data_IF_542572437725
#
_entry.id   IF_542572437725
#
_cell.length_a   1.000
_cell.length_b   1.000
_cell.length_c   1.000
_cell.angle_alpha   90.00
_cell.angle_beta   90.00
_cell.angle_gamma   90.00
#
_symmetry.space_group_name_H-M   'P 1'
#
loop_
_entity.id
_entity.type
_entity.pdbx_description
1 polymer ?
#
# COMPACT_ATOMS: atom_id res chain seq x y z
N UNK A 1 9.90 -23.51 -7.06
CA UNK A 1 8.05 -23.20 -6.71
C UNK A 1 7.59 -22.02 -6.08
N UNK A 2 7.15 -21.14 -6.89
CA UNK A 2 6.20 -19.80 -6.63
C UNK A 2 5.06 -20.43 -6.26
N UNK A 3 4.89 -20.82 -5.38
CA UNK A 3 3.55 -20.70 -4.86
C UNK A 3 3.10 -19.28 -5.45
N UNK A 4 2.33 -19.54 -6.36
CA UNK A 4 1.20 -18.63 -6.99
C UNK A 4 0.31 -18.45 -5.69
N UNK A 5 -0.29 -17.30 -5.11
CA UNK A 5 -0.71 -17.23 -3.90
C UNK A 5 -2.05 -16.94 -4.73
N UNK A 6 -2.50 -18.52 -4.66
CA UNK A 6 -3.78 -19.04 -4.89
C UNK A 6 -4.43 -18.41 -3.94
N UNK A 7 -6.00 -18.17 -4.12
CA UNK A 7 -6.82 -17.32 -3.14
C UNK A 7 -7.01 -18.74 -2.25
N UNK A 8 -6.56 -18.91 -1.12
CA UNK A 8 -6.37 -19.83 -0.49
C UNK A 8 -8.13 -20.07 0.00
N UNK A 9 -9.08 -19.44 -0.48
CA UNK A 9 -10.56 -19.84 -0.16
C UNK A 9 -10.86 -20.97 -1.12
N UNK A 10 -9.99 -21.33 -2.32
CA UNK A 10 -10.53 -21.83 -3.63
C UNK A 10 -9.97 -23.38 -3.23
N UNK A 11 -8.57 -23.71 -2.48
CA UNK A 11 -7.97 -24.94 -2.37
C UNK A 11 -9.01 -25.57 -1.15
N UNK A 12 -9.25 -24.93 0.06
CA UNK A 12 -10.12 -25.10 1.22
C UNK A 12 -11.54 -25.75 0.84
N UNK A 13 -11.93 -24.72 0.17
CA UNK A 13 -13.70 -24.44 -0.35
C UNK A 13 -13.99 -25.73 -1.10
N UNK A 14 -12.69 -26.45 -1.80
CA UNK A 14 -13.10 -27.22 -2.71
C UNK A 14 -13.10 -28.86 -2.18
N UNK A 15 -12.11 -29.02 -1.05
CA UNK A 15 -11.57 -30.64 -0.60
C UNK A 15 -12.60 -30.74 -0.01
N UNK A 16 -13.76 -29.69 0.91
CA UNK A 16 -14.92 -29.74 1.84
C UNK A 16 -16.11 -30.19 1.38
N UNK A 17 -16.34 -30.32 -0.23
CA UNK A 17 -17.39 -30.49 -0.70
C UNK A 17 -17.56 -31.90 -1.35
N UNK A 18 -18.88 -32.45 -0.37
CA UNK A 18 -18.81 -33.78 -0.99
C UNK A 18 -18.45 -34.25 -2.31
N UNK A 19 -17.69 -35.46 -2.32
CA UNK A 19 -17.07 -35.65 -4.23
C UNK A 19 -16.29 -35.15 -4.49
N UNK A 20 -15.80 -34.43 -4.09
CA UNK A 20 -14.41 -33.59 -4.53
C UNK A 20 -13.47 -33.57 -3.54
N UNK A 21 -13.57 -34.76 -2.92
CA UNK A 21 -12.71 -35.00 -1.67
C UNK A 21 -10.82 -35.33 -2.59
N UNK A 22 -11.08 -35.77 -3.37
CA UNK A 22 -9.84 -36.30 -4.42
C UNK A 22 -9.46 -35.57 -5.92
N UNK A 23 -10.67 -34.20 -5.66
CA UNK A 23 -9.98 -33.74 -7.08
C UNK A 23 -8.64 -32.81 -7.63
N UNK A 24 -8.16 -33.43 -8.40
CA UNK A 24 -6.70 -32.92 -9.31
C UNK A 24 -7.12 -31.64 -9.53
N UNK A 25 -6.77 -30.29 -9.49
CA UNK A 25 -6.80 -29.26 -9.98
C UNK A 25 -6.14 -29.17 -11.54
N UNK A 26 -6.45 -29.16 -12.33
CA UNK A 26 -5.88 -28.98 -13.83
C UNK A 26 -5.46 -27.36 -13.67
N UNK A 27 -6.62 -26.26 -13.53
CA UNK A 27 -5.92 -24.85 -13.38
C UNK A 27 -6.87 -24.67 -12.18
N UNK A 28 -6.46 -23.35 -11.39
CA UNK A 28 -6.86 -22.64 -10.55
C UNK A 28 -7.65 -20.98 -11.21
N UNK A 29 -8.40 -21.05 -11.10
CA UNK A 29 -9.24 -20.16 -11.64
C UNK A 29 -8.80 -18.91 -10.43
N UNK A 30 -9.24 -17.41 -11.49
CA UNK A 30 -8.75 -16.03 -10.89
C UNK A 30 -9.82 -15.74 -10.30
N UNK A 31 -10.71 -15.45 -9.26
CA UNK A 31 -11.34 -15.01 -9.46
C UNK A 31 -11.96 -13.45 -8.93
N UNK A 32 -11.36 -12.98 -8.92
CA UNK A 32 -11.33 -11.46 -9.36
C UNK A 32 -10.15 -10.80 -9.88
N UNK A 33 -10.74 -10.02 -10.98
CA UNK A 33 -9.61 -9.31 -12.19
C UNK A 33 -10.05 -8.00 -12.00
N UNK A 34 -9.23 -7.58 -11.35
CA UNK A 34 -9.13 -6.22 -10.66
C UNK A 34 -8.00 -5.36 -11.95
N UNK A 35 -8.76 -4.02 -12.41
CA UNK A 35 -7.82 -3.59 -12.88
C UNK A 35 -7.05 -2.11 -11.90
N UNK A 36 -5.61 -2.38 -12.50
CA UNK A 36 -4.79 -1.52 -11.70
C UNK A 36 -3.43 -0.93 -12.66
N UNK A 37 -3.29 0.55 -12.16
CA UNK A 37 -1.85 0.99 -12.78
C UNK A 37 -1.08 0.27 -12.52
N UNK A 38 0.31 0.76 -13.44
CA UNK A 38 1.70 0.25 -13.07
C UNK A 38 2.24 1.24 -12.60
N UNK A 39 1.47 1.43 -11.17
CA UNK A 39 1.93 2.30 -10.02
C UNK A 39 3.57 2.91 -9.68
N UNK A 40 4.58 1.82 -9.72
CA UNK A 40 5.90 1.92 -9.76
C UNK A 40 6.57 2.92 -10.42
N UNK A 41 6.00 2.86 -12.27
CA UNK A 41 6.29 3.74 -13.14
C UNK A 41 5.88 5.17 -13.29
N UNK A 42 4.11 5.08 -12.19
CA UNK A 42 3.54 6.66 -12.48
C UNK A 42 3.15 7.68 -11.40
N UNK A 43 3.59 6.62 -10.26
CA UNK A 43 3.17 7.41 -8.96
C UNK A 43 4.28 7.68 -8.00
N UNK A 44 4.55 8.30 -7.20
CA UNK A 44 5.36 8.81 -6.30
C UNK A 44 4.18 8.20 -4.68
N UNK A 45 5.16 8.34 -3.61
CA UNK A 45 5.00 7.34 -2.37
C UNK A 45 3.89 8.51 -1.70
N UNK A 46 3.48 10.04 -2.18
CA UNK A 46 2.50 10.80 -1.92
C UNK A 46 1.24 10.44 -2.78
N UNK A 47 1.20 9.27 -3.82
CA UNK A 47 0.33 9.21 -4.34
C UNK A 47 -0.52 9.61 -5.89
N UNK A 48 0.86 10.88 -5.83
CA UNK A 48 0.32 11.59 -6.70
C UNK A 48 0.80 10.98 -8.34
N UNK A 49 0.61 11.42 -9.40
CA UNK A 49 0.89 10.85 -10.80
C UNK A 49 2.55 11.91 -11.10
N UNK A 50 3.80 11.32 -11.25
CA UNK A 50 4.88 12.02 -11.35
C UNK A 50 4.73 12.89 -12.59
N UNK A 51 4.23 12.68 -13.68
CA UNK A 51 3.99 13.61 -14.84
C UNK A 51 2.99 14.38 -14.80
N UNK A 52 2.28 14.73 -13.91
CA UNK A 52 0.86 15.49 -13.50
C UNK A 52 0.81 15.35 -12.02
N UNK A 53 1.54 16.13 -11.32
CA UNK A 53 1.39 16.04 -9.67
C UNK A 53 0.42 16.71 -9.28
N UNK A 54 -0.67 17.43 -10.04
CA UNK A 54 -1.68 18.00 -9.56
C UNK A 54 -3.04 16.83 -9.62
N UNK A 55 -2.59 15.55 -10.08
CA UNK A 55 -3.18 14.75 -10.19
C UNK A 55 -2.95 13.68 -9.12
N UNK A 56 -4.01 13.13 -8.51
CA UNK A 56 -3.53 12.21 -7.53
C UNK A 56 -4.47 11.11 -7.88
N UNK A 57 -3.61 9.38 -7.50
CA UNK A 57 -4.74 8.50 -7.70
C UNK A 57 -5.26 7.93 -6.17
N UNK A 58 -5.59 6.84 -5.73
CA UNK A 58 -6.13 6.27 -4.47
C UNK A 58 -7.16 5.18 -4.57
N UNK A 59 -6.97 3.92 -3.62
CA UNK A 59 -7.73 3.04 -3.64
C UNK A 59 -7.02 2.16 -4.58
N UNK A 60 -8.16 0.79 -4.73
CA UNK A 60 -7.60 -0.45 -5.04
C UNK A 60 -6.96 0.09 -6.62
N UNK A 61 -7.44 0.63 -7.89
CA UNK A 61 -6.57 0.98 -8.66
C UNK A 61 -4.88 1.06 -8.43
N UNK A 62 -4.44 1.83 -7.39
CA UNK A 62 -3.32 2.19 -7.00
C UNK A 62 -2.37 0.54 -7.20
N UNK A 63 -3.41 -0.20 -6.71
CA UNK A 63 -2.45 -1.43 -6.76
C UNK A 63 -2.63 -2.18 -5.47
N UNK A 64 -3.05 -1.47 -4.49
CA UNK A 64 -3.07 -1.97 -2.51
C UNK A 64 -4.75 -2.64 -3.08
N UNK A 65 -4.77 -3.49 -2.40
CA UNK A 65 -5.47 -4.16 -1.95
C UNK A 65 -6.31 -4.21 -0.51
N UNK A 66 -7.61 -4.59 -0.50
CA UNK A 66 -8.41 -4.50 0.82
C UNK A 66 -8.80 -3.22 1.41
N UNK A 67 -9.95 -3.10 1.74
CA UNK A 67 -11.12 -1.79 2.18
C UNK A 67 -10.24 -1.03 2.93
N UNK A 68 -9.41 -1.69 3.83
CA UNK A 68 -8.76 -0.70 5.29
C UNK A 68 -7.38 0.38 3.99
N UNK A 69 -6.53 -0.31 3.13
CA UNK A 69 -6.03 0.25 2.48
C UNK A 69 -6.26 0.86 1.47
N UNK A 70 -7.62 0.52 1.06
CA UNK A 70 -8.20 1.73 0.40
C UNK A 70 -8.94 2.76 0.94
N UNK A 71 -8.96 2.78 1.67
CA UNK A 71 -9.44 4.12 3.24
C UNK A 71 -8.82 4.90 3.43
N UNK A 72 -7.48 4.25 4.15
CA UNK A 72 -6.03 4.52 4.38
C UNK A 72 -5.19 6.03 3.20
N UNK A 73 -5.32 5.25 1.77
CA UNK A 73 -4.91 5.43 0.37
C UNK A 73 -5.67 6.80 0.26
N UNK A 74 -7.10 6.62 0.48
CA UNK A 74 -8.22 7.70 0.00
C UNK A 74 -7.58 8.96 1.02
N UNK A 75 -7.26 8.54 2.08
CA UNK A 75 -7.44 10.01 2.99
C UNK A 75 -5.60 10.49 2.92
N UNK A 76 -4.83 9.64 2.26
CA UNK A 76 -3.36 10.09 2.46
C UNK A 76 -3.58 11.03 0.75
N UNK A 77 -4.50 10.32 -0.13
CA UNK A 77 -4.42 11.27 -1.49
C UNK A 77 -5.50 12.37 -1.06
N UNK A 78 -6.80 12.58 -0.56
CA UNK A 78 -7.31 13.80 0.20
C UNK A 78 -6.60 14.61 0.58
N UNK A 79 -6.31 14.27 1.65
CA UNK A 79 -5.13 15.27 2.71
C UNK A 79 -4.15 16.08 1.53
N UNK A 80 -3.55 15.04 0.78
CA UNK A 80 -1.83 16.19 -0.39
C UNK A 80 -3.21 16.96 -1.22
N UNK A 81 -4.20 16.27 -1.74
CA UNK A 81 -5.11 17.16 -2.60
C UNK A 81 -5.64 18.73 -2.14
N UNK A 82 -6.11 18.51 -0.85
CA UNK A 82 -6.05 19.46 0.11
C UNK A 82 -4.79 20.31 0.30
N UNK A 83 -3.69 20.00 0.75
CA UNK A 83 -2.49 20.22 0.53
C UNK A 83 -1.87 20.81 -0.27
N UNK A 84 -2.03 20.70 -1.34
CA UNK A 84 -1.76 21.15 -2.91
C UNK A 84 -2.56 22.64 -3.45
N UNK A 85 -3.88 22.18 -3.14
CA UNK A 85 -4.43 23.45 -3.08
C UNK A 85 -4.54 24.74 -1.97
N UNK A 86 -4.03 24.55 -1.27
CA UNK A 86 -3.64 25.39 -0.59
C UNK A 86 -1.54 25.74 -0.35
N UNK A 87 -1.45 25.21 -1.67
CA UNK A 87 0.43 25.62 -1.93
C UNK A 87 1.49 24.70 -0.77
N UNK A 88 0.81 24.08 0.16
CA UNK A 88 1.68 23.16 0.90
C UNK A 88 2.28 21.79 0.56
N UNK A 89 3.49 21.54 0.50
CA UNK A 89 3.96 20.45 0.72
C UNK A 89 3.39 19.03 0.98
N UNK A 90 2.97 18.29 -0.09
CA UNK A 90 2.11 16.89 0.19
C UNK A 90 2.94 16.25 1.16
N UNK A 91 2.16 15.39 2.42
CA UNK A 91 2.64 14.08 3.30
C UNK A 91 3.06 13.28 2.32
N UNK A 92 4.31 12.65 2.97
CA UNK A 92 4.82 11.09 2.83
C UNK A 92 4.91 10.92 3.79
N UNK A 93 4.13 9.75 3.95
CA UNK A 93 3.69 8.71 5.39
C UNK A 93 5.60 8.00 5.63
N UNK A 94 6.15 7.68 7.22
CA UNK A 94 6.90 6.82 6.83
C UNK A 94 6.52 5.65 6.85
N UNK A 95 7.67 4.94 5.90
CA UNK A 95 7.71 3.23 6.10
C UNK A 95 7.19 2.57 6.42
N UNK A 96 8.01 3.39 8.32
CA UNK A 96 7.32 2.37 9.30
C UNK A 96 6.30 2.41 9.89
N UNK A 97 5.23 3.21 9.29
CA UNK A 97 3.92 2.73 9.47
C UNK A 97 3.22 1.92 7.83
N UNK A 98 2.22 0.82 8.30
CA UNK A 98 1.65 0.16 7.76
C UNK A 98 1.14 0.96 6.07
N UNK A 99 0.42 2.20 5.66
CA UNK A 99 -0.02 2.64 5.04
C UNK A 99 1.50 3.24 4.56
N UNK A 100 2.32 3.85 4.73
CA UNK A 100 3.91 4.59 4.25
C UNK A 100 4.50 3.08 3.52
N UNK A 101 4.47 2.16 4.28
CA UNK A 101 5.39 0.89 4.08
C UNK A 101 4.43 0.66 2.79
N UNK A 102 3.28 0.50 2.19
CA UNK A 102 2.51 -0.04 1.19
C UNK A 102 2.31 1.05 0.35
N UNK A 103 2.70 2.72 0.62
CA UNK A 103 2.70 3.52 -0.33
C UNK A 103 4.19 3.50 -0.71
N UNK A 104 5.07 3.48 -0.40
CA UNK A 104 6.47 3.28 -0.68
C UNK A 104 6.38 1.85 -1.71
N UNK A 105 6.11 0.89 -1.20
CA UNK A 105 6.06 -0.31 -1.97
C UNK A 105 5.37 0.08 -3.08
N UNK A 106 4.10 0.45 -3.85
CA UNK A 106 3.59 0.34 -4.92
C UNK A 106 4.15 1.56 -5.45
N UNK A 107 5.01 2.75 -4.98
CA UNK A 107 5.97 3.44 -5.70
C UNK A 107 7.23 2.91 -6.74
N UNK A 108 7.43 2.07 -5.49
CA UNK A 108 8.70 1.56 -5.88
C UNK A 108 9.39 0.38 -6.38
N UNK A 109 7.93 -0.38 -6.20
CA UNK A 109 8.12 -1.95 -6.72
C UNK A 109 8.85 -1.89 -8.02
N UNK A 110 9.85 -3.28 -8.04
CA UNK A 110 10.62 -3.56 -9.21
C UNK A 110 9.22 -3.69 -10.57
N UNK A 111 9.46 -2.72 -11.37
CA UNK A 111 8.82 -3.06 -12.64
C UNK A 111 9.73 -4.42 -13.72
N UNK A 112 8.59 -5.11 -13.95
CA UNK A 112 9.23 -6.50 -14.64
C UNK A 112 9.75 -6.03 -16.25
N UNK A 113 10.60 -6.45 -16.45
CA UNK A 113 11.24 -6.75 -17.64
C UNK A 113 10.26 -6.89 -18.95
N UNK A 114 10.84 -6.54 -20.00
CA UNK A 114 10.24 -6.80 -21.55
C UNK A 114 9.04 -7.96 -21.50
N UNK A 115 10.00 -9.50 -20.82
CA UNK A 115 9.02 -10.97 -20.86
C UNK A 115 7.84 -10.80 -19.79
N UNK A 116 7.76 -9.80 -18.93
CA UNK A 116 6.63 -9.66 -18.18
C UNK A 116 7.08 -10.34 -16.41
N UNK A 117 8.29 -10.95 -16.79
CA UNK A 117 8.58 -11.24 -15.51
C UNK A 117 9.08 -10.18 -14.33
N UNK A 118 8.54 -10.29 -12.97
CA UNK A 118 8.65 -9.49 -11.91
C UNK A 118 7.69 -8.24 -12.13
N UNK A 119 6.76 -8.43 -13.09
CA UNK A 119 5.94 -7.55 -13.41
C UNK A 119 5.07 -6.96 -11.40
N UNK A 120 5.00 -5.86 -11.68
CA UNK A 120 4.37 -5.22 -10.27
C UNK A 120 2.77 -5.88 -10.09
N UNK A 121 2.79 -6.35 -8.93
CA UNK A 121 1.93 -7.11 -8.39
C UNK A 121 1.06 -6.52 -7.35
N UNK A 122 -0.51 -6.38 -6.88
CA UNK A 122 -1.04 -5.52 -5.96
C UNK A 122 -0.94 -6.56 -4.90
N UNK A 123 -0.83 -5.89 -4.01
CA UNK A 123 0.07 -6.31 -2.51
C UNK A 123 -1.21 -5.48 -1.31
N UNK A 124 -1.87 -6.62 0.10
CA UNK A 124 -2.54 -6.12 1.17
C UNK A 124 -1.29 -5.64 1.95
N UNK A 125 -1.69 -4.70 2.74
CA UNK A 125 -0.60 -4.25 4.02
C UNK A 125 -0.45 -4.98 4.34
N UNK A 126 0.98 -5.89 4.55
CA UNK A 126 1.37 -6.74 5.63
C UNK A 126 2.76 -6.31 5.79
N UNK A 127 3.04 -6.92 7.11
CA UNK A 127 4.11 -6.81 7.89
C UNK A 127 5.71 -6.87 7.26
N UNK A 128 5.82 -7.91 6.04
CA UNK A 128 7.04 -7.81 5.24
C UNK A 128 7.16 -6.92 4.73
N UNK A 129 6.49 -5.48 4.39
CA UNK A 129 6.79 -4.26 4.18
C UNK A 129 7.53 -3.26 5.00
N UNK A 130 7.58 -3.43 6.51
CA UNK A 130 7.73 -3.15 7.27
C UNK A 130 9.10 -2.84 7.30
N UNK A 131 9.92 -1.87 7.69
CA UNK A 131 11.67 -2.22 7.97
C UNK A 131 11.47 -2.74 9.18
N UNK A 132 12.62 -3.59 9.23
CA UNK A 132 13.10 -4.33 10.33
C UNK A 132 12.94 -3.89 11.70
N UNK A 133 13.13 -4.24 13.21
CA UNK A 133 13.10 -3.49 14.50
C UNK A 133 14.46 -3.55 14.50
N UNK A 134 15.17 -2.72 15.71
CA UNK A 134 16.98 -2.36 15.79
C UNK A 134 17.14 -3.63 16.47
N UNK A 135 16.00 -4.16 17.07
CA UNK A 135 16.20 -5.44 17.60
C UNK A 135 15.35 -6.80 17.41
N UNK A 136 15.94 -8.07 17.31
CA UNK A 136 15.12 -8.92 17.32
C UNK A 136 14.09 -9.60 18.37
N UNK A 137 13.37 -9.08 18.09
CA UNK A 137 11.84 -9.89 19.35
C UNK A 137 11.44 -10.83 18.82
N UNK A 138 11.99 -11.75 19.59
CA UNK A 138 11.36 -13.72 19.64
C UNK A 138 9.88 -13.43 19.84
N UNK A 139 8.77 -13.15 20.65
CA UNK A 139 7.84 -12.90 21.18
C UNK A 139 6.79 -12.23 20.02
N UNK A 140 6.13 -13.00 19.66
CA UNK A 140 5.18 -12.54 18.68
C UNK A 140 4.32 -11.45 18.94
N UNK A 141 3.74 -11.28 20.30
CA UNK A 141 3.18 -10.24 21.06
C UNK A 141 3.78 -8.81 20.60
N UNK A 142 5.27 -9.33 22.24
CA UNK A 142 5.83 -7.86 21.97
C UNK A 142 6.68 -7.30 20.52
N UNK A 143 6.53 -8.12 19.86
CA UNK A 143 7.44 -7.95 18.55
C UNK A 143 6.27 -7.06 17.85
N UNK A 144 4.81 -7.22 17.73
CA UNK A 144 3.63 -6.75 17.16
C UNK A 144 3.58 -5.07 17.80
N UNK A 145 3.66 -5.20 19.07
CA UNK A 145 4.03 -3.77 20.06
C UNK A 145 4.72 -2.97 20.00
N UNK A 146 6.04 -3.50 19.57
CA UNK A 146 7.03 -2.73 19.34
C UNK A 146 6.93 -2.05 18.03
N UNK A 147 6.47 -2.79 16.64
CA UNK A 147 6.08 -2.40 15.52
C UNK A 147 5.29 -1.12 15.48
N UNK A 148 3.75 -1.28 16.35
CA UNK A 148 2.80 0.01 16.57
C UNK A 148 3.41 0.57 17.00
N UNK A 149 4.19 0.82 18.21
CA UNK A 149 4.76 1.94 19.15
C UNK A 149 5.36 2.99 17.93
N UNK A 150 6.47 2.39 17.14
CA UNK A 150 7.32 2.83 16.51
C UNK A 150 6.73 3.47 15.35
N UNK A 151 5.65 3.00 15.08
CA UNK A 151 4.65 3.34 13.94
C UNK A 151 3.66 4.23 14.16
N UNK A 152 3.09 4.52 16.06
CA UNK A 152 2.42 5.78 16.06
C UNK A 152 3.40 7.18 16.02
N UNK A 153 4.43 6.84 17.01
CA UNK A 153 5.73 7.54 17.25
C UNK A 153 6.02 8.67 15.97
N UNK A 154 6.69 7.66 14.72
CA UNK A 154 6.84 8.32 13.54
C UNK A 154 5.66 9.15 12.88
N UNK A 155 4.77 8.55 12.60
CA UNK A 155 3.25 8.71 12.15
C UNK A 155 3.00 10.41 12.91
N UNK A 156 2.94 10.27 14.29
CA UNK A 156 2.72 12.10 14.73
C UNK A 156 4.09 12.65 14.50
N UNK A 157 5.11 12.35 14.68
CA UNK A 157 6.73 12.88 14.24
C UNK A 157 6.08 13.98 12.65
N UNK A 158 5.58 13.18 11.67
CA UNK A 158 5.77 13.33 10.31
C UNK A 158 3.76 13.97 10.06
N UNK A 159 2.79 14.24 11.16
CA UNK A 159 2.05 14.78 11.14
C UNK A 159 1.94 16.27 12.10
N UNK A 160 2.85 16.42 12.59
CA UNK A 160 3.22 17.43 13.58
C UNK A 160 2.98 18.36 12.25
N UNK A 161 2.32 19.79 12.86
CA UNK A 161 2.11 20.86 12.05
C UNK A 161 3.17 21.58 11.75
N UNK A 162 4.27 21.29 10.62
CA UNK A 162 5.45 22.77 10.39
C UNK A 162 4.47 23.70 9.88
N UNK A 163 4.73 24.89 11.01
CA UNK A 163 4.06 25.81 10.75
C UNK A 163 3.54 26.20 9.85
N UNK A 164 2.13 26.93 9.52
CA UNK A 164 1.67 27.49 8.69
C UNK A 164 2.40 28.38 8.00
N UNK A 165 2.97 28.51 6.89
CA UNK A 165 3.08 29.86 6.40
C UNK A 165 1.48 30.67 6.50
N UNK A 166 1.70 31.53 7.12
CA UNK A 166 0.42 32.99 7.51
C UNK A 166 -0.17 33.12 5.83
N UNK A 167 -1.33 33.25 5.56
CA UNK A 167 -2.19 33.47 4.22
C UNK A 167 -1.58 34.84 3.93
N UNK A 168 -0.63 35.41 3.09
CA UNK A 168 -0.23 36.36 2.14
C UNK A 168 -1.76 37.14 2.12
N UNK A 169 -1.65 38.13 3.25
CA UNK A 169 -3.21 38.77 2.78
C UNK A 169 -3.26 39.46 1.36
N UNK A 170 -4.52 39.44 1.07
CA UNK A 170 -4.81 39.11 -0.43
C UNK A 170 -4.80 41.33 -0.55
N UNK A 171 -3.59 41.48 -1.33
CA UNK A 171 -4.01 42.67 -1.88
C UNK A 171 -5.07 43.30 -2.55
N UNK A 172 -4.95 44.55 -1.70
CA UNK A 172 -6.46 44.75 -2.65
C UNK A 172 -6.65 45.86 -3.85
#
# INVERSE_FOLDING_TARGET
HTRLQGDWSSDVCSSDRPGLENAEFVRFGVMHRNTFLESPQLLDPTLQFRQRPTLLAAGQITGTEGYAAAVAGGWLAGTNAARLVRGLEPIRLPPTTMIGALTHFIATAPCGDARGKGRFQPMPPNFGLLPDLAERIRDKRRRYGAYRDRALADLAAALEPKAYPQPVPASG
#
